data_IF_368406000716
#
_entry.id   IF_368406000716
#
_cell.length_a   1.000
_cell.length_b   1.000
_cell.length_c   1.000
_cell.angle_alpha   90.00
_cell.angle_beta   90.00
_cell.angle_gamma   90.00
#
_symmetry.space_group_name_H-M   'P 1'
#
loop_
_entity.id
_entity.type
_entity.pdbx_description
1 polymer ?
#
# COMPACT_ATOMS: atom_id res chain seq x y z
N UNK A 1 -19.79 14.98 1.18
CA UNK A 1 -17.91 14.91 1.73
C UNK A 1 -18.49 13.21 1.71
N UNK A 2 -16.77 13.35 1.33
CA UNK A 2 -16.56 12.03 1.70
C UNK A 2 -16.56 11.43 2.94
N UNK A 3 -17.40 10.80 3.60
CA UNK A 3 -16.36 10.19 4.88
C UNK A 3 -15.16 9.68 5.02
N UNK A 4 -14.87 10.06 6.28
CA UNK A 4 -13.35 9.88 6.48
C UNK A 4 -13.47 8.49 7.71
N UNK A 5 -13.04 7.16 6.53
CA UNK A 5 -12.39 6.09 6.87
C UNK A 5 -11.18 5.80 8.56
N UNK A 6 -10.53 6.39 7.83
CA UNK A 6 -8.65 6.14 8.69
C UNK A 6 -8.89 7.85 9.49
N UNK A 7 -8.29 8.05 10.54
CA UNK A 7 -7.84 9.04 11.08
C UNK A 7 -6.49 8.51 11.62
N UNK A 8 -5.04 9.78 11.89
CA UNK A 8 -4.43 9.22 12.49
C UNK A 8 -3.92 10.78 13.15
N UNK A 9 -3.57 10.48 14.58
CA UNK A 9 -3.50 11.55 15.37
C UNK A 9 -1.95 11.63 15.65
N UNK A 10 -1.33 12.67 15.76
CA UNK A 10 0.15 12.47 16.54
C UNK A 10 0.86 11.48 16.67
N UNK A 11 0.31 10.95 16.07
CA UNK A 11 1.68 9.31 15.67
C UNK A 11 3.30 9.31 15.53
N UNK A 12 3.47 8.88 16.47
CA UNK A 12 5.07 8.50 17.38
C UNK A 12 5.43 7.45 17.03
N UNK A 13 6.05 6.95 16.67
CA UNK A 13 7.25 5.35 16.54
C UNK A 13 8.49 6.03 16.33
N UNK A 14 9.10 4.95 17.33
CA UNK A 14 10.61 4.54 17.48
C UNK A 14 11.28 3.34 17.48
N UNK A 15 12.00 2.93 17.38
CA UNK A 15 13.06 1.81 17.28
C UNK A 15 14.17 1.68 18.30
N UNK A 16 13.94 1.61 19.57
CA UNK A 16 15.01 1.76 20.81
C UNK A 16 14.77 3.65 21.09
N UNK A 17 16.25 4.37 20.81
CA UNK A 17 16.57 5.68 20.99
C UNK A 17 15.75 6.77 19.77
N UNK A 18 15.84 6.01 18.32
CA UNK A 18 16.02 6.41 17.37
C UNK A 18 14.29 6.74 16.94
N UNK A 19 14.24 7.54 16.67
CA UNK A 19 12.47 8.12 16.30
C UNK A 19 12.13 8.29 14.74
N UNK A 20 11.44 7.64 13.98
CA UNK A 20 11.10 7.24 13.18
C UNK A 20 9.88 8.23 12.75
N UNK A 21 9.00 8.05 13.43
CA UNK A 21 7.60 8.91 13.06
C UNK A 21 7.44 9.94 14.30
N UNK A 22 7.56 11.33 14.20
CA UNK A 22 7.29 12.25 14.66
C UNK A 22 5.92 12.85 15.45
N UNK A 23 5.31 12.66 15.14
CA UNK A 23 3.90 12.96 16.14
C UNK A 23 3.02 13.71 14.44
N UNK A 24 3.19 12.57 13.84
CA UNK A 24 2.11 12.36 12.60
C UNK A 24 0.79 12.90 12.46
N UNK A 25 -0.04 13.46 11.93
CA UNK A 25 -1.58 13.14 11.60
C UNK A 25 -1.78 13.71 10.25
N UNK A 26 -2.49 12.71 9.95
CA UNK A 26 -3.44 12.35 8.35
C UNK A 26 -4.56 12.12 8.73
N UNK A 27 -5.94 12.08 7.93
CA UNK A 27 -7.11 11.71 7.56
C UNK A 27 -7.23 11.01 6.27
N UNK A 28 -7.74 9.87 5.79
CA UNK A 28 -8.23 8.99 4.38
C UNK A 28 -9.36 9.45 4.67
N UNK A 29 -9.89 9.65 3.45
CA UNK A 29 -11.40 9.42 3.20
C UNK A 29 -11.81 8.06 2.04
N UNK A 30 -12.70 7.36 2.52
CA UNK A 30 -13.54 6.44 2.13
C UNK A 30 -13.31 7.06 0.33
N UNK A 31 -12.94 5.95 -0.63
CA UNK A 31 -12.72 5.77 -1.97
C UNK A 31 -11.02 6.84 -2.46
N UNK A 32 -10.71 7.52 -1.60
CA UNK A 32 -9.36 7.94 -2.07
C UNK A 32 -8.83 7.40 -2.10
N UNK A 33 -7.35 7.56 -2.59
CA UNK A 33 -5.86 7.38 -3.30
C UNK A 33 -5.22 8.32 -2.75
N UNK A 34 -4.33 7.75 -2.12
CA UNK A 34 -3.12 8.48 -0.97
C UNK A 34 -1.57 8.02 -1.70
N UNK A 35 -0.97 8.55 -1.81
CA UNK A 35 0.31 8.42 -2.05
C UNK A 35 1.46 9.07 -1.37
N UNK A 36 2.27 8.07 -0.28
CA UNK A 36 3.54 8.60 0.16
C UNK A 36 4.36 8.74 -0.37
N UNK A 37 5.12 9.77 -0.70
CA UNK A 37 6.28 10.28 -1.29
C UNK A 37 7.38 10.32 -0.33
N UNK A 38 8.93 9.90 -0.89
CA UNK A 38 9.88 11.26 0.21
C UNK A 38 10.97 10.33 0.46
N UNK A 39 12.52 10.62 0.73
CA UNK A 39 13.38 9.79 0.46
C UNK A 39 13.39 8.70 1.48
N UNK A 40 14.59 7.86 0.70
CA UNK A 40 14.69 6.39 1.95
C UNK A 40 15.04 6.64 3.08
N UNK A 41 14.67 5.76 4.17
CA UNK A 41 14.86 5.64 5.50
C UNK A 41 13.62 7.05 6.09
N UNK A 42 13.03 7.52 5.92
CA UNK A 42 12.07 8.72 5.85
C UNK A 42 10.70 8.39 6.52
N UNK A 43 10.60 6.72 7.12
CA UNK A 43 9.56 6.25 7.38
C UNK A 43 8.40 5.61 7.12
N UNK A 44 8.02 5.70 5.55
CA UNK A 44 7.46 5.49 4.88
C UNK A 44 6.55 4.03 5.08
N UNK A 45 7.43 3.17 5.17
CA UNK A 45 7.09 1.65 5.03
C UNK A 45 6.76 1.14 6.75
N UNK A 46 7.34 2.29 7.65
CA UNK A 46 7.13 2.10 8.96
C UNK A 46 5.59 2.52 9.20
N UNK A 47 5.27 3.60 8.50
CA UNK A 47 3.83 4.39 8.80
C UNK A 47 2.90 3.38 7.93
N UNK A 48 2.90 2.78 6.84
CA UNK A 48 1.96 1.87 6.77
C UNK A 48 1.79 0.06 7.63
N UNK A 49 3.17 -0.17 8.29
CA UNK A 49 3.17 -1.11 8.92
C UNK A 49 1.99 -0.83 10.29
N UNK A 50 2.45 0.45 10.99
CA UNK A 50 1.62 0.90 12.23
C UNK A 50 0.44 0.99 11.69
N UNK A 51 -0.11 1.51 10.03
CA UNK A 51 -1.45 1.24 10.24
C UNK A 51 -2.08 -0.21 10.32
N UNK A 52 -1.52 -0.81 9.86
CA UNK A 52 -1.94 -1.81 9.76
C UNK A 52 -1.67 -3.21 10.87
N UNK A 53 -1.39 -2.33 12.05
CA UNK A 53 -1.12 -3.08 13.74
C UNK A 53 0.21 -3.84 13.42
N UNK A 54 1.08 -3.86 12.09
CA UNK A 54 2.21 -4.84 12.39
C UNK A 54 3.65 -4.15 13.33
N UNK A 55 3.30 -2.99 13.27
CA UNK A 55 4.29 -2.43 14.37
C UNK A 55 3.61 -1.55 15.20
N UNK A 56 4.18 -1.70 16.43
CA UNK A 56 3.64 -0.44 17.75
C UNK A 56 3.97 0.57 17.52
N UNK A 57 2.77 1.28 18.00
CA UNK A 57 3.18 2.86 17.73
C UNK A 57 3.60 3.06 19.55
N UNK A 58 4.52 4.55 20.36
CA UNK A 58 4.51 4.82 20.90
C UNK A 58 3.95 6.00 21.56
N UNK A 59 3.12 6.97 20.57
CA UNK A 59 2.54 7.88 20.92
C UNK A 59 1.27 8.09 19.73
N UNK A 60 0.54 9.36 20.54
CA UNK A 60 -0.80 9.14 19.29
C UNK A 60 -1.73 7.94 19.08
N UNK A 61 -2.96 7.99 17.93
CA UNK A 61 -3.60 7.05 17.99
C UNK A 61 -4.30 6.91 16.38
N UNK A 62 -4.68 6.00 16.23
CA UNK A 62 -4.97 5.54 15.06
C UNK A 62 -6.29 4.72 15.20
N UNK A 63 -7.22 5.74 14.47
CA UNK A 63 -8.57 5.68 14.27
C UNK A 63 -9.06 4.93 13.18
N UNK A 64 -9.57 3.74 12.81
CA UNK A 64 -10.38 3.30 12.17
C UNK A 64 -12.03 3.19 12.25
N UNK A 65 -13.20 4.10 11.14
CA UNK A 65 -14.21 4.27 11.53
C UNK A 65 -14.53 4.51 12.74
N UNK A 66 -13.75 5.89 13.43
CA UNK A 66 -13.77 6.57 14.53
C UNK A 66 -13.09 5.76 15.51
N UNK A 67 -12.69 4.16 15.59
CA UNK A 67 -12.84 3.51 16.57
C UNK A 67 -11.39 3.31 16.74
N UNK A 68 -10.34 3.64 17.91
CA UNK A 68 -8.70 3.50 18.47
C UNK A 68 -8.56 2.25 18.24
N UNK A 69 -7.79 1.74 16.75
CA UNK A 69 -6.89 0.55 16.90
C UNK A 69 -5.90 0.24 17.87
N UNK A 70 -5.84 1.12 18.39
CA UNK A 70 -3.99 1.12 19.21
C UNK A 70 -4.58 0.89 21.01
N UNK A 71 -5.86 0.87 21.26
CA UNK A 71 -6.20 0.95 22.39
C UNK A 71 -6.79 -1.06 22.57
N UNK A 72 -7.13 -1.72 21.75
CA UNK A 72 -7.45 -2.98 21.98
C UNK A 72 -6.11 -4.17 21.38
N UNK A 73 -5.12 -4.04 21.65
CA UNK A 73 -4.52 -5.00 21.24
C UNK A 73 -4.85 -6.42 20.72
N UNK A 74 -5.77 -6.80 21.11
CA UNK A 74 -5.86 -8.27 21.26
C UNK A 74 -6.85 -8.37 19.20
N UNK A 75 -7.18 -7.35 19.19
CA UNK A 75 -8.20 -7.04 18.11
C UNK A 75 -7.58 -6.87 16.91
N UNK A 76 -6.52 -6.64 16.80
CA UNK A 76 -5.01 -7.15 15.82
C UNK A 76 -5.74 -7.39 14.22
N UNK A 77 -6.33 -8.87 14.63
CA UNK A 77 -6.75 -9.53 13.82
C UNK A 77 -7.85 -9.34 13.08
N UNK A 78 -8.69 -8.24 13.50
CA UNK A 78 -9.73 -7.55 13.29
C UNK A 78 -9.48 -6.61 12.12
N UNK A 79 -8.47 -5.91 12.61
CA UNK A 79 -7.89 -4.50 11.84
C UNK A 79 -7.42 -5.15 10.68
N UNK A 80 -6.38 -6.36 10.43
CA UNK A 80 -5.88 -6.86 9.55
C UNK A 80 -7.05 -7.50 8.43
N UNK A 81 -8.27 -7.40 8.98
CA UNK A 81 -9.16 -7.91 7.70
C UNK A 81 -9.94 -6.84 7.27
N UNK A 82 -9.82 -5.47 7.63
CA UNK A 82 -10.44 -4.45 7.07
C UNK A 82 -9.52 -3.68 6.44
N UNK A 83 -7.81 -3.85 6.57
CA UNK A 83 -6.67 -3.11 6.11
C UNK A 83 -5.75 -4.18 5.57
N UNK A 84 -6.12 -4.43 3.99
CA UNK A 84 -5.31 -5.16 3.85
C UNK A 84 -3.98 -4.95 3.52
N UNK A 85 -2.43 -5.91 3.39
CA UNK A 85 -1.64 -4.83 2.91
C UNK A 85 -1.03 -5.63 2.22
N UNK A 86 -0.23 -4.98 0.89
CA UNK A 86 0.72 -5.66 -0.22
C UNK A 86 2.10 -5.18 0.09
N UNK A 87 2.65 -5.87 0.08
CA UNK A 87 4.23 -5.75 0.35
C UNK A 87 5.53 -5.84 -0.55
N UNK A 88 6.45 -5.50 -0.49
CA UNK A 88 7.55 -5.49 -1.34
C UNK A 88 8.06 -7.04 -1.64
N UNK A 89 7.90 -7.81 -0.73
CA UNK A 89 8.72 -9.26 -0.77
C UNK A 89 7.73 -10.36 -1.05
N UNK A 90 6.23 -9.80 -1.24
CA UNK A 90 5.42 -10.75 -1.76
C UNK A 90 4.28 -11.09 -0.79
N UNK A 91 5.42 -11.75 0.41
CA UNK A 91 5.15 -12.56 1.52
C UNK A 91 4.42 -13.96 0.96
N UNK A 92 4.18 -14.17 0.28
CA UNK A 92 3.62 -15.58 -0.26
C UNK A 92 3.87 -16.92 0.60
N UNK A 93 3.36 -17.84 1.24
CA UNK A 93 3.22 -19.04 1.26
C UNK A 93 4.44 -20.21 0.80
N UNK A 94 5.82 -20.66 1.35
CA UNK A 94 6.00 -21.01 -0.45
C UNK A 94 6.03 -22.60 -0.30
N UNK A 95 5.45 -23.03 0.50
CA UNK A 95 5.06 -24.53 0.87
C UNK A 95 3.61 -25.21 0.30
N UNK A 96 2.61 -23.64 0.34
CA UNK A 96 1.66 -23.51 -0.67
C UNK A 96 1.16 -23.76 -1.81
N UNK A 97 0.76 -23.55 -2.60
CA UNK A 97 0.12 -23.30 -3.95
C UNK A 97 -0.45 -22.16 -4.15
N UNK A 98 -0.54 -21.16 -5.62
CA UNK A 98 -1.81 -19.99 -5.66
C UNK A 98 -2.72 -20.84 -5.14
N UNK A 99 -3.66 -21.15 -5.59
CA UNK A 99 -5.11 -21.47 -5.00
C UNK A 99 -4.67 -21.32 -3.45
N UNK A 100 -3.63 -22.28 -2.44
CA UNK A 100 -4.25 -22.64 -1.36
C UNK A 100 -3.74 -21.18 -0.57
N UNK A 101 -2.64 -20.55 -1.24
CA UNK A 101 -2.43 -18.82 -0.50
C UNK A 101 -3.71 -17.80 -0.87
N UNK A 102 -4.27 -17.91 -1.86
CA UNK A 102 -5.19 -17.09 -1.71
C UNK A 102 -6.12 -17.43 -0.66
N UNK A 103 -6.88 -18.47 -1.01
CA UNK A 103 -8.27 -19.06 0.22
C UNK A 103 -7.74 -19.40 1.60
N UNK A 104 -6.52 -19.70 2.02
CA UNK A 104 -6.20 -19.67 3.41
C UNK A 104 -6.82 -18.46 4.20
N UNK A 105 -6.27 -17.35 4.15
CA UNK A 105 -6.97 -16.13 5.01
C UNK A 105 -8.36 -16.01 4.88
N UNK A 106 -9.28 -16.02 3.96
CA UNK A 106 -10.57 -16.09 4.04
C UNK A 106 -11.54 -16.83 4.73
N UNK A 107 -10.69 -18.42 4.99
CA UNK A 107 -11.64 -19.70 4.98
C UNK A 107 -11.00 -19.99 7.13
N UNK A 108 -9.76 -19.50 7.00
CA UNK A 108 -9.22 -19.18 8.07
C UNK A 108 -9.89 -17.89 9.60
N UNK A 109 -9.17 -16.77 8.94
CA UNK A 109 -9.99 -15.61 9.68
C UNK A 109 -11.02 -15.20 9.39
N UNK A 110 -11.37 -15.37 8.60
CA UNK A 110 -13.42 -14.79 8.30
C UNK A 110 -14.59 -16.10 8.66
N UNK A 111 -13.87 -17.03 8.07
CA UNK A 111 -14.61 -18.28 8.45
C UNK A 111 -15.59 -18.68 7.37
N UNK A 112 -14.97 -18.37 6.27
CA UNK A 112 -16.20 -18.22 4.87
C UNK A 112 -15.77 -19.48 3.86
N UNK A 113 -16.89 -19.82 3.62
CA UNK A 113 -17.34 -21.50 3.06
C UNK A 113 -16.29 -21.87 1.90
N UNK A 114 -15.32 -23.01 1.86
CA UNK A 114 -14.42 -22.66 1.03
C UNK A 114 -15.01 -22.81 -0.56
N UNK A 115 -15.65 -23.32 -0.75
CA UNK A 115 -16.46 -23.47 -1.96
C UNK A 115 -16.51 -22.60 -2.80
N UNK A 116 -17.33 -21.37 -2.05
CA UNK A 116 -17.63 -19.66 -2.05
C UNK A 116 -15.88 -19.04 -2.55
N UNK A 117 -15.26 -19.26 -1.77
CA UNK A 117 -13.57 -18.40 -1.91
C UNK A 117 -12.61 -19.07 -3.10
N UNK A 118 -13.02 -20.49 -2.67
CA UNK A 118 -12.38 -20.84 -4.08
C UNK A 118 -13.23 -20.28 -5.61
N UNK A 119 -14.24 -20.24 -5.95
CA UNK A 119 -14.89 -19.97 -7.20
C UNK A 119 -14.53 -18.09 -6.90
N UNK A 120 -14.24 -17.10 -6.12
CA UNK A 120 -13.86 -16.05 -6.11
C UNK A 120 -12.56 -16.12 -6.62
N UNK A 121 -11.59 -17.10 -5.94
CA UNK A 121 -10.33 -16.61 -5.95
C UNK A 121 -9.49 -17.15 -7.38
N UNK A 122 -10.73 -18.40 -8.15
CA UNK A 122 -10.38 -18.30 -9.43
C UNK A 122 -10.97 -17.14 -10.76
N UNK A 123 -11.71 -16.37 -10.39
CA UNK A 123 -12.44 -15.49 -11.13
C UNK A 123 -11.02 -14.21 -10.90
N UNK A 124 -10.41 -13.89 -9.64
CA UNK A 124 -9.42 -12.99 -9.69
C UNK A 124 -8.46 -13.95 -10.07
N UNK A 125 -8.19 -15.03 -10.40
CA UNK A 125 -6.76 -15.32 -10.91
C UNK A 125 -7.05 -15.32 -12.27
N UNK A 126 -8.04 -15.34 -12.93
CA UNK A 126 -8.53 -15.18 -14.09
C UNK A 126 -8.46 -13.69 -14.86
N UNK A 127 -9.17 -12.69 -13.74
CA UNK A 127 -8.90 -10.97 -13.87
C UNK A 127 -7.37 -10.54 -14.03
N UNK A 128 -6.93 -11.14 -12.92
CA UNK A 128 -4.80 -10.92 -13.44
C UNK A 128 -4.27 -12.10 -14.46
N UNK A 129 -4.71 -12.56 -15.32
CA UNK A 129 -4.41 -14.02 -16.43
C UNK A 129 -3.51 -14.88 -15.60
N UNK A 130 -3.73 -15.29 -14.73
CA UNK A 130 -3.31 -16.24 -14.09
C UNK A 130 -3.80 -17.62 -13.28
N UNK A 131 -4.93 -18.02 -14.06
CA UNK A 131 -5.59 -18.85 -13.68
C UNK A 131 -4.89 -20.44 -14.02
N UNK A 132 -4.02 -20.35 -15.00
CA UNK A 132 -3.40 -21.69 -15.10
C UNK A 132 -2.36 -21.79 -14.50
N UNK A 133 -2.26 -21.01 -13.74
CA UNK A 133 -0.37 -20.51 -11.95
C UNK A 133 -1.48 -21.57 -11.36
N UNK A 134 -2.65 -21.53 -11.09
CA UNK A 134 -3.67 -22.04 -9.47
C UNK A 134 -2.81 -23.01 -8.71
N UNK A 135 -2.05 -23.70 -9.38
CA UNK A 135 -1.82 -24.69 -8.88
C UNK A 135 -0.07 -25.13 -8.81
N UNK A 136 0.54 -23.83 -9.00
CA UNK A 136 1.88 -23.58 -9.19
C UNK A 136 2.72 -23.06 -7.96
N UNK A 137 3.45 -23.27 -7.26
CA UNK A 137 3.97 -22.99 -6.09
C UNK A 137 5.09 -21.71 -6.63
N UNK A 138 5.00 -20.78 -5.73
CA UNK A 138 5.75 -19.15 -5.48
C UNK A 138 7.27 -19.22 -6.75
N UNK A 139 7.86 -20.75 -6.10
CA UNK A 139 9.03 -20.64 -6.54
C UNK A 139 9.10 -20.97 -8.41
N UNK A 140 7.85 -20.93 -8.52
CA UNK A 140 7.62 -21.41 -10.41
C UNK A 140 6.85 -20.36 -11.00
N UNK A 141 7.12 -19.15 -10.38
CA UNK A 141 6.12 -17.66 -10.55
C UNK A 141 6.93 -16.98 -10.65
N UNK A 142 7.13 -15.66 -11.97
CA UNK A 142 7.84 -14.64 -12.11
C UNK A 142 7.69 -13.71 -10.84
N UNK A 143 8.67 -12.38 -10.78
CA UNK A 143 8.22 -11.42 -9.66
C UNK A 143 7.33 -10.83 -10.29
N UNK A 144 6.24 -10.15 -10.94
CA UNK A 144 5.46 -10.08 -11.63
C UNK A 144 3.96 -10.84 -10.98
N UNK A 145 3.98 -12.09 -11.10
CA UNK A 145 3.42 -13.13 -10.91
C UNK A 145 3.30 -12.98 -9.16
N UNK A 146 4.31 -13.48 -9.07
CA UNK A 146 3.93 -13.49 -7.21
C UNK A 146 3.45 -12.12 -6.79
N UNK A 147 3.69 -10.79 -7.24
CA UNK A 147 3.15 -9.48 -7.08
C UNK A 147 1.40 -9.69 -7.03
N UNK A 148 1.33 -9.67 -8.36
CA UNK A 148 -0.24 -10.11 -9.00
C UNK A 148 -1.10 -10.83 -7.78
N UNK A 149 -0.64 -12.13 -7.34
CA UNK A 149 -0.91 -13.11 -6.81
C UNK A 149 -1.24 -12.36 -5.17
N UNK A 150 -0.08 -11.82 -4.94
CA UNK A 150 0.00 -10.82 -3.60
C UNK A 150 -1.08 -9.53 -3.59
N UNK A 151 -1.27 -9.39 -4.73
CA UNK A 151 -2.53 -8.45 -4.72
C UNK A 151 -3.90 -9.29 -4.47
N UNK A 152 -4.25 -10.21 -5.50
CA UNK A 152 -5.65 -11.06 -5.50
C UNK A 152 -5.24 -11.50 -3.66
N UNK A 153 -4.81 -11.84 -2.84
CA UNK A 153 -4.59 -12.59 -1.97
C UNK A 153 -5.21 -11.69 -0.77
N UNK A 154 -4.60 -10.13 -1.26
CA UNK A 154 -5.40 -9.10 -0.38
C UNK A 154 -6.59 -8.48 -0.79
N UNK A 155 -7.02 -8.89 -1.99
CA UNK A 155 -8.63 -8.24 -2.65
C UNK A 155 -9.65 -9.64 -1.72
N UNK A 156 -9.07 -10.82 -2.05
CA UNK A 156 -10.04 -11.69 -1.36
C UNK A 156 -10.40 -11.35 -0.33
N UNK A 157 -9.82 -11.13 0.92
CA UNK A 157 -9.95 -10.65 2.03
C UNK A 157 -11.27 -9.52 2.47
N UNK A 158 -11.87 -9.27 1.18
CA UNK A 158 -12.60 -7.90 0.89
C UNK A 158 -12.12 -6.69 1.90
N UNK A 159 -11.29 -5.99 2.12
CA UNK A 159 -10.37 -5.57 2.92
C UNK A 159 -11.20 -3.81 2.39
N UNK A 160 -11.38 -2.95 3.31
CA UNK A 160 -12.01 -1.57 3.53
C UNK A 160 -10.77 -0.65 2.68
N UNK A 161 -9.48 -0.49 3.30
CA UNK A 161 -8.40 0.13 2.66
C UNK A 161 -7.78 -0.93 2.43
N UNK A 162 -6.61 -1.02 1.14
CA UNK A 162 -5.63 -1.67 1.09
C UNK A 162 -4.06 -0.83 0.95
N UNK A 163 -3.22 -1.73 1.70
CA UNK A 163 -2.16 -0.66 1.59
C UNK A 163 -0.92 -1.34 0.93
N UNK A 164 -0.22 -0.59 -0.11
CA UNK A 164 1.17 -0.59 -0.77
C UNK A 164 2.13 -0.79 -0.30
N UNK A 165 2.89 -1.32 -0.31
CA UNK A 165 4.57 -0.93 0.40
C UNK A 165 5.60 -1.10 -1.03
N UNK A 166 5.47 -0.23 -1.88
CA UNK A 166 6.65 -0.25 -2.53
C UNK A 166 6.49 -2.15 -3.85
N UNK A 167 5.50 -1.77 -3.98
CA UNK A 167 5.11 -3.41 -4.81
C UNK A 167 5.90 -3.57 -6.22
N UNK A 168 6.40 -2.22 -6.54
CA UNK A 168 7.36 -3.01 -8.04
C UNK A 168 8.61 -2.84 -7.86
N UNK A 169 9.28 -2.13 -7.17
CA UNK A 169 10.82 -2.04 -6.06
C UNK A 169 11.34 -3.22 -7.02
N UNK A 170 11.20 -4.53 -6.89
CA UNK A 170 12.15 -5.62 -7.29
C UNK A 170 11.74 -6.34 -8.27
N UNK A 171 10.74 -5.26 -9.36
CA UNK A 171 10.33 -5.96 -10.57
C UNK A 171 10.93 -5.43 -11.98
N UNK A 172 11.01 -6.14 -13.16
CA UNK A 172 11.30 -5.97 -14.27
C UNK A 172 10.60 -4.70 -14.86
N UNK A 173 10.86 -3.79 -15.50
CA UNK A 173 10.45 -2.92 -16.40
C UNK A 173 8.55 -3.20 -16.85
N UNK A 174 8.43 -4.50 -17.64
CA UNK A 174 7.60 -5.05 -18.50
C UNK A 174 6.80 -5.80 -17.28
N UNK A 175 7.00 -6.47 -16.06
CA UNK A 175 6.28 -6.60 -14.76
C UNK A 175 5.60 -5.43 -14.21
N UNK A 176 6.58 -4.05 -13.90
CA UNK A 176 6.22 -2.95 -13.45
C UNK A 176 4.67 -2.36 -13.93
N UNK A 177 4.48 -2.30 -15.46
CA UNK A 177 3.48 -1.83 -15.88
C UNK A 177 2.26 -3.16 -15.79
N UNK A 178 2.47 -4.14 -15.65
CA UNK A 178 1.33 -5.07 -15.44
C UNK A 178 0.45 -5.03 -13.76
N UNK A 179 1.57 -4.86 -13.21
CA UNK A 179 1.22 -4.51 -11.80
C UNK A 179 0.73 -3.05 -11.29
N UNK A 180 1.58 -2.09 -11.79
CA UNK A 180 0.40 -0.68 -12.17
C UNK A 180 -0.85 -0.69 -12.59
N UNK A 181 -0.82 -1.47 -14.16
CA UNK A 181 -2.51 -1.57 -14.95
C UNK A 181 -3.32 -1.87 -13.35
N UNK A 182 -2.70 -3.13 -12.81
CA UNK A 182 -3.83 -3.44 -11.88
C UNK A 182 -4.35 -2.72 -10.47
N UNK A 183 -3.34 -1.99 -10.31
CA UNK A 183 -3.41 -0.78 -9.14
C UNK A 183 -4.28 -0.02 -9.90
N UNK A 184 -4.35 0.59 -10.79
CA UNK A 184 -5.06 1.54 -11.33
C UNK A 184 -6.23 1.40 -11.65
N UNK A 185 -6.86 -0.04 -12.43
CA UNK A 185 -7.97 -0.44 -12.28
C UNK A 185 -8.83 -0.47 -11.21
N UNK A 186 -8.29 -0.92 -9.73
CA UNK A 186 -8.57 -0.76 -8.32
C UNK A 186 -9.00 0.55 -7.90
N UNK A 187 -7.89 1.77 -8.16
CA UNK A 187 -8.51 2.70 -8.48
C UNK A 187 -9.55 3.49 -8.93
N UNK A 188 -9.89 2.97 -10.14
CA UNK A 188 -11.13 3.28 -11.27
C UNK A 188 -12.31 2.43 -10.26
N UNK A 189 -11.97 1.63 -9.22
CA UNK A 189 -13.33 0.83 -8.84
C UNK A 189 -13.89 2.01 -7.79
N UNK A 190 -12.99 2.93 -7.28
CA UNK A 190 -13.10 3.68 -6.15
C UNK A 190 -12.67 3.16 -5.14
N UNK A 191 -11.54 2.10 -4.95
CA UNK A 191 -10.99 1.47 -3.70
C UNK A 191 -10.28 2.75 -2.90
N UNK A 192 -10.67 2.43 -1.58
CA UNK A 192 -9.42 3.50 -0.75
C UNK A 192 -7.97 2.87 -0.50
N UNK A 193 -7.28 3.48 -1.23
CA UNK A 193 -5.53 2.91 -0.68
C UNK A 193 -4.99 3.77 -0.46
N UNK A 194 -3.86 3.46 0.11
CA UNK A 194 -2.30 4.43 0.41
C UNK A 194 -1.35 3.27 0.02
N UNK A 195 -0.13 4.25 -0.80
CA UNK A 195 0.55 3.47 -1.92
C UNK A 195 1.80 4.17 -1.47
N UNK A 196 3.09 3.63 -0.92
CA UNK A 196 3.82 3.98 -1.00
C UNK A 196 4.96 3.30 -2.12
N UNK A 197 5.83 4.43 -3.26
CA UNK A 197 6.02 4.40 -4.77
C UNK A 197 7.39 5.33 -4.91
N UNK A 198 7.78 4.56 -5.50
CA UNK A 198 8.76 5.51 -6.22
C UNK A 198 8.74 5.88 -7.86
N UNK A 199 7.85 4.99 -8.29
CA UNK A 199 7.08 5.38 -9.87
C UNK A 199 6.55 6.87 -10.41
N UNK A 200 6.82 8.03 -9.96
CA UNK A 200 6.74 9.74 -10.08
C UNK A 200 5.52 9.86 -10.80
N UNK A 201 5.49 8.92 -12.47
CA UNK A 201 4.38 9.31 -13.08
C UNK A 201 3.02 8.56 -12.78
N UNK A 202 3.10 7.47 -12.18
CA UNK A 202 2.46 6.87 -11.46
C UNK A 202 1.46 7.51 -10.85
N UNK A 203 2.65 7.58 -9.54
CA UNK A 203 1.79 8.50 -8.52
C UNK A 203 1.18 9.82 -9.29
N UNK A 204 1.52 10.36 -10.05
CA UNK A 204 1.31 12.01 -10.47
C UNK A 204 -0.15 11.82 -11.23
N UNK A 205 -0.13 10.41 -11.74
CA UNK A 205 -1.63 9.89 -12.72
C UNK A 205 -2.90 9.23 -12.03
N UNK A 206 -2.07 8.77 -10.74
CA UNK A 206 -3.50 8.03 -9.96
C UNK A 206 -3.75 8.32 -8.70
N UNK A 207 -3.05 9.55 -7.86
CA UNK A 207 -3.27 9.91 -6.88
C UNK A 207 -4.60 10.71 -6.73
N UNK A 208 -5.07 11.24 -6.06
CA UNK A 208 -6.19 12.45 -5.43
C UNK A 208 -5.11 13.23 -4.82
N UNK A 209 -4.52 12.47 -3.74
CA UNK A 209 -3.70 13.38 -2.59
C UNK A 209 -2.35 12.78 -2.84
N UNK A 210 -1.40 13.23 -2.62
CA UNK A 210 0.41 13.04 -2.31
C UNK A 210 0.61 13.94 -0.77
N UNK A 211 1.30 12.92 0.19
CA UNK A 211 1.85 13.18 1.20
C UNK A 211 3.47 12.84 0.98
N UNK A 212 3.98 14.25 1.39
CA UNK A 212 5.80 14.13 1.57
C UNK A 212 6.13 14.19 2.87
N UNK A 213 6.45 12.78 3.27
CA UNK A 213 6.93 12.56 4.53
C UNK A 213 8.47 12.42 4.15
N UNK A 214 9.32 13.99 5.00
CA UNK A 214 10.76 13.62 5.80
C UNK A 214 10.67 13.89 6.62
N UNK A 215 11.82 13.32 7.37
CA UNK A 215 12.42 12.82 8.78
C UNK A 215 11.64 12.38 9.60
N UNK A 216 10.38 11.82 9.33
CA UNK A 216 9.21 11.12 10.15
C UNK A 216 8.36 12.17 10.59
N UNK A 217 8.48 13.39 9.94
CA UNK A 217 7.05 14.43 9.39
C UNK A 217 6.35 14.81 8.37
N UNK A 218 5.15 14.86 8.20
CA UNK A 218 4.74 15.63 6.69
C UNK A 218 5.16 16.45 6.36
N UNK A 219 6.36 16.82 5.63
CA UNK A 219 6.81 17.85 4.92
C UNK A 219 5.97 18.86 4.07
N UNK A 220 4.88 18.47 3.04
CA UNK A 220 4.20 18.75 2.33
C UNK A 220 3.12 18.12 2.19
N UNK A 221 2.01 18.37 1.98
CA UNK A 221 0.48 17.61 1.76
C UNK A 221 0.09 18.63 0.54
N UNK A 222 -0.74 18.02 -0.51
CA UNK A 222 -1.72 18.85 -1.16
C UNK A 222 -1.98 17.66 -2.70
N UNK A 223 -3.11 18.20 -3.19
CA UNK A 223 -3.24 17.05 -4.55
C UNK A 223 -2.23 16.51 -5.46
N UNK A 224 -2.10 15.71 -6.38
CA UNK A 224 -1.26 15.46 -7.16
C UNK A 224 -0.56 16.51 -8.26
N UNK A 225 -1.62 17.05 -8.42
CA UNK A 225 -1.42 18.34 -9.51
C UNK A 225 -0.57 19.40 -8.86
N UNK A 226 -0.89 19.63 -7.90
CA UNK A 226 -0.08 21.06 -7.00
C UNK A 226 1.36 20.27 -7.09
N UNK A 227 1.37 19.23 -6.41
CA UNK A 227 3.03 18.76 -5.72
C UNK A 227 3.78 18.66 -6.60
N UNK A 228 3.57 17.75 -8.05
CA UNK A 228 3.61 17.87 -9.13
C UNK A 228 4.07 19.20 -9.80
N UNK A 229 3.57 19.92 -10.04
CA UNK A 229 3.34 21.14 -10.80
C UNK A 229 4.06 22.19 -10.27
N UNK A 230 3.84 22.61 -8.71
CA UNK A 230 3.71 23.77 -7.96
C UNK A 230 4.48 23.26 -6.60
N UNK A 231 5.43 22.32 -6.07
CA UNK A 231 6.19 21.70 -4.71
C UNK A 231 6.03 23.31 -3.97
N UNK A 232 4.97 23.70 -2.44
CA UNK A 232 5.52 24.63 -1.84
C UNK A 232 6.96 24.66 -1.43
N UNK A 233 7.19 23.46 -0.70
CA UNK A 233 8.56 23.21 0.26
C UNK A 233 9.84 23.33 -0.60
N UNK A 234 10.59 23.74 -0.11
CA UNK A 234 11.95 23.74 -0.75
C UNK A 234 12.49 22.03 -0.61
N UNK A 235 12.18 21.60 0.00
CA UNK A 235 12.53 19.58 0.24
C UNK A 235 11.73 19.19 -0.77
N UNK A 236 10.10 19.37 -0.96
CA UNK A 236 9.62 18.87 -2.13
C UNK A 236 10.35 19.23 -3.26
N UNK A 237 10.78 20.64 -3.11
CA UNK A 237 11.24 20.51 -4.56
C UNK A 237 12.92 19.98 -5.01
N UNK A 238 13.60 20.28 -3.84
CA UNK A 238 14.83 19.41 -4.20
C UNK A 238 14.61 18.03 -4.36
N UNK A 239 13.41 17.14 -3.48
CA UNK A 239 13.22 15.88 -3.78
C UNK A 239 12.75 15.78 -5.22
N UNK A 240 12.01 16.21 -6.23
CA UNK A 240 11.55 16.21 -7.36
C UNK A 240 12.47 16.39 -8.28
N UNK A 241 13.58 17.21 -8.24
CA UNK A 241 14.22 17.77 -9.10
C UNK A 241 15.44 16.34 -9.50
N UNK A 242 15.26 15.40 -8.16
CA UNK A 242 16.47 14.27 -8.57
C UNK A 242 15.60 13.69 -9.70
N UNK A 243 14.65 13.42 -9.50
CA UNK A 243 13.53 12.63 -11.13
C UNK A 243 13.61 13.48 -12.21
N UNK A 244 13.67 15.04 -12.48
CA UNK A 244 13.95 15.50 -13.52
C UNK A 244 15.08 15.87 -14.58
N UNK A 245 15.31 14.72 -15.46
CA UNK A 245 16.12 14.13 -15.76
C UNK A 245 16.12 15.35 -17.48
N UNK A 246 15.53 16.45 -17.87
CA UNK A 246 15.24 17.22 -18.54
C UNK A 246 16.81 17.97 -18.61
N UNK A 247 17.17 18.66 -17.70
CA UNK A 247 18.41 19.57 -17.43
C UNK A 247 19.80 18.27 -18.00
N UNK A 248 19.54 17.31 -18.34
CA UNK A 248 20.49 15.94 -18.94
C UNK A 248 20.86 16.20 -20.15
N UNK A 249 19.84 16.60 -20.76
CA UNK A 249 19.60 16.86 -22.48
C UNK A 249 20.15 17.88 -22.82
N UNK A 250 20.74 18.66 -21.98
CA UNK A 250 21.66 20.24 -23.04
C UNK A 250 23.28 20.04 -22.80
N UNK A 251 23.35 18.65 -22.68
CA UNK A 251 25.45 18.38 -23.06
C UNK A 251 25.84 17.58 -24.40
N UNK A 252 24.30 17.58 -24.73
CA UNK A 252 24.60 16.58 -25.96
C UNK A 252 23.89 17.41 -27.20
#
# INVERSE_FOLDING_TARGET
MSETILEIKELKKSFGDNPILQGLSLDIKKGEVVVILGPSGCGKSTLLRCLNGLESIQGGDILLDGQSIVENKKDFHLVRQKIGMVFQSYELFPHLDVLQNLILGPIKAQGREKKEVTEEALQLLERVGLLDKQHSFARQLSGGQKQRVAIVRALLMHPEIILFDEVTASLDPEMVREVLELINDLAQEGRTMILVTHEMQFAQAIADRIIFLDQGKIAEEGTAQEFFTNPQTKRAQEFLNVFDFSQFGSYL
#
